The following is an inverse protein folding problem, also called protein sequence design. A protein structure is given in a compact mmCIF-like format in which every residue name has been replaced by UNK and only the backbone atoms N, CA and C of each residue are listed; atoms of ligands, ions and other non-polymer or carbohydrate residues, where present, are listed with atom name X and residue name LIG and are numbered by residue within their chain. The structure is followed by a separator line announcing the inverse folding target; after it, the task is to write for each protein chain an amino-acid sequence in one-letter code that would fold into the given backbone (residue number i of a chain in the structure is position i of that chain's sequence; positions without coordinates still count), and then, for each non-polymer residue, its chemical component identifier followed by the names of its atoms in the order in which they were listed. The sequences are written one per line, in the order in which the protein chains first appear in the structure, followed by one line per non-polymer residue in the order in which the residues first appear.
data_IF_866192469666
#
_entry.id   IF_866192469666
#
_cell.length_a   1.000
_cell.length_b   1.000
_cell.length_c   1.000
_cell.angle_alpha   90.00
_cell.angle_beta   90.00
_cell.angle_gamma   90.00
#
_symmetry.space_group_name_H-M   'P 1'
#
loop_
_entity.id
_entity.type
_entity.pdbx_description
1 polymer ?
#
# COMPACT_ATOMS: atom_id res chain seq x y z
N UNK A 1 -3.54 17.36 21.98
CA UNK A 1 -3.55 18.43 20.86
C UNK A 1 -3.52 18.12 19.98
N UNK A 2 -4.15 17.89 18.15
CA UNK A 2 -3.83 17.93 17.31
C UNK A 2 -3.03 19.03 16.52
N UNK A 3 -1.73 18.77 16.26
CA UNK A 3 -0.89 19.84 15.33
C UNK A 3 -1.28 20.18 14.17
N UNK A 4 -1.84 21.57 14.15
CA UNK A 4 -1.74 21.96 12.71
C UNK A 4 -0.86 21.60 11.45
N UNK A 5 -0.83 20.60 10.57
CA UNK A 5 0.14 20.47 9.74
C UNK A 5 1.03 21.37 9.38
N UNK A 6 0.09 22.46 8.85
CA UNK A 6 0.39 23.73 8.23
C UNK A 6 1.43 24.49 8.78
N UNK A 7 1.28 24.35 10.01
CA UNK A 7 2.09 25.25 11.16
C UNK A 7 3.60 24.48 11.49
N UNK A 8 3.96 23.19 10.66
CA UNK A 8 5.21 22.55 11.71
C UNK A 8 6.05 22.46 10.23
N UNK A 9 7.41 22.91 10.72
CA UNK A 9 8.89 22.78 9.57
C UNK A 9 9.13 21.58 9.57
N UNK A 10 8.53 20.52 8.59
CA UNK A 10 8.77 19.40 8.50
C UNK A 10 10.14 19.44 8.19
N UNK A 11 10.64 19.88 7.57
CA UNK A 11 12.18 19.62 7.16
C UNK A 11 12.84 19.97 8.25
N UNK A 12 12.63 20.20 9.31
CA UNK A 12 13.58 21.03 10.45
C UNK A 12 13.30 19.55 11.99
N UNK A 13 11.81 18.77 11.36
CA UNK A 13 11.57 17.86 12.28
C UNK A 13 12.66 16.67 12.44
N UNK A 14 12.63 16.52 13.36
CA UNK A 14 14.12 15.27 13.46
C UNK A 14 13.43 13.89 13.94
N UNK A 15 11.92 14.39 14.61
CA UNK A 15 11.12 13.52 15.03
C UNK A 15 9.20 13.59 15.31
N UNK A 16 8.86 12.87 14.67
CA UNK A 16 7.36 12.98 14.51
C UNK A 16 6.47 11.64 15.25
N UNK A 17 5.72 12.07 16.11
CA UNK A 17 4.89 10.79 16.33
C UNK A 17 3.63 10.71 15.72
N UNK A 18 2.68 10.09 14.93
CA UNK A 18 1.43 10.46 14.91
C UNK A 18 0.32 9.26 14.99
N UNK A 19 -0.81 9.84 15.41
CA UNK A 19 -1.90 8.86 15.58
C UNK A 19 -2.55 8.56 14.78
N UNK A 20 -2.59 7.41 13.93
CA UNK A 20 -3.76 7.02 12.82
C UNK A 20 -5.00 6.26 13.58
N UNK A 21 -6.21 6.76 13.41
CA UNK A 21 -7.09 6.13 13.44
C UNK A 21 -7.95 6.26 12.44
N UNK A 22 -8.45 4.32 11.98
CA UNK A 22 -8.95 3.87 10.89
C UNK A 22 -10.54 3.69 11.28
N UNK A 23 -11.26 4.07 10.76
CA UNK A 23 -12.64 2.72 10.96
C UNK A 23 -13.21 2.20 9.66
N UNK A 24 -13.10 1.10 9.43
CA UNK A 24 -14.17 0.47 8.19
C UNK A 24 -15.40 -0.26 8.98
N UNK A 25 -16.39 0.33 8.33
CA UNK A 25 -17.86 0.01 8.15
C UNK A 25 -18.05 -0.68 6.86
N UNK A 26 -18.54 -2.02 6.91
CA UNK A 26 -19.43 -2.97 5.88
C UNK A 26 -20.71 -2.85 6.02
N UNK A 27 -21.70 -2.94 5.22
CA UNK A 27 -22.96 -2.72 5.45
C UNK A 27 -23.48 -3.82 4.30
N UNK A 28 -24.53 -5.06 4.89
CA UNK A 28 -24.64 -6.00 4.17
C UNK A 28 -26.79 -5.87 4.09
N UNK A 29 -26.94 -6.06 2.50
CA UNK A 29 -28.38 -6.11 2.77
C UNK A 29 -28.65 -7.46 3.17
N UNK A 30 -28.04 -8.41 3.77
CA UNK A 30 -28.86 -9.61 3.98
C UNK A 30 -27.44 -9.93 5.08
N UNK A 31 -27.89 -10.77 6.22
CA UNK A 31 -27.02 -11.28 7.35
C UNK A 31 -26.00 -12.56 6.70
N UNK A 32 -24.66 -12.16 7.08
CA UNK A 32 -24.07 -12.93 6.41
C UNK A 32 -23.69 -13.70 7.96
N UNK A 33 -23.30 -15.30 6.93
CA UNK A 33 -22.75 -16.44 8.05
C UNK A 33 -21.46 -16.79 8.08
N UNK A 34 -20.65 -16.75 8.41
CA UNK A 34 -19.13 -17.58 8.87
C UNK A 34 -18.39 -16.75 7.97
N UNK A 35 -18.19 -15.30 8.40
CA UNK A 35 -17.72 -13.70 8.01
C UNK A 35 -16.49 -14.52 8.25
N UNK A 36 -15.30 -14.86 7.37
CA UNK A 36 -14.00 -14.46 7.29
C UNK A 36 -13.34 -13.19 6.62
N UNK A 37 -12.33 -12.19 7.19
CA UNK A 37 -12.35 -10.73 6.96
C UNK A 37 -10.47 -10.79 6.97
N UNK A 38 -10.13 -10.43 6.27
CA UNK A 38 -8.34 -10.54 6.46
C UNK A 38 -8.24 -8.77 6.22
N UNK A 39 -7.63 -8.22 7.56
CA UNK A 39 -7.36 -7.07 7.39
C UNK A 39 -5.73 -6.70 7.60
N UNK A 40 -4.66 -6.19 7.24
CA UNK A 40 -3.68 -5.84 7.04
C UNK A 40 -3.61 -4.31 7.24
N UNK A 41 -3.15 -3.73 7.99
CA UNK A 41 -3.74 -2.25 8.50
C UNK A 41 -2.84 -1.84 9.75
N UNK A 42 -2.04 -2.87 10.26
CA UNK A 42 -1.07 -2.69 11.55
C UNK A 42 0.66 -2.65 10.38
N UNK A 43 0.91 -1.88 10.78
CA UNK A 43 2.56 -1.98 10.25
C UNK A 43 3.33 -2.47 11.11
N UNK A 44 4.73 -3.00 10.12
CA UNK A 44 5.27 -3.75 10.97
C UNK A 44 6.18 -2.95 12.40
N UNK A 45 6.97 -3.37 13.12
CA UNK A 45 6.86 -2.92 14.66
C UNK A 45 7.88 -1.59 13.79
N UNK A 46 8.96 -2.12 13.07
CA UNK A 46 9.65 -1.48 12.88
C UNK A 46 9.83 -1.56 11.30
N UNK A 47 10.20 -0.85 10.48
CA UNK A 47 10.70 0.00 8.87
C UNK A 47 11.18 1.01 8.49
N UNK A 48 12.62 1.04 7.88
CA UNK A 48 12.97 2.44 7.89
C UNK A 48 13.60 3.31 9.12
N UNK A 49 12.63 4.37 8.77
CA UNK A 49 12.61 5.30 9.58
C UNK A 49 11.54 5.31 10.83
N UNK A 50 10.42 4.32 10.33
CA UNK A 50 9.20 3.83 11.53
C UNK A 50 9.37 3.00 12.55
N UNK A 51 8.96 3.29 13.69
CA UNK A 51 8.38 3.06 14.48
C UNK A 51 7.15 2.68 14.87
N UNK A 52 6.58 1.54 15.38
CA UNK A 52 5.08 1.50 15.87
C UNK A 52 5.26 1.55 17.32
N UNK A 53 4.72 2.35 18.03
CA UNK A 53 5.13 2.16 19.48
C UNK A 53 3.79 1.43 20.39
N UNK A 54 2.08 2.11 19.38
CA UNK A 54 0.99 1.03 19.94
C UNK A 54 0.44 0.72 18.82
N UNK A 55 -0.28 -0.21 18.64
CA UNK A 55 -1.87 -0.46 18.32
C UNK A 55 -2.74 -1.28 18.82
N UNK A 56 -3.99 -1.17 18.40
CA UNK A 56 -5.02 -1.49 18.95
C UNK A 56 -6.24 -1.85 17.75
N UNK A 57 -6.67 -2.94 17.55
CA UNK A 57 -7.80 -3.45 16.42
C UNK A 57 -9.21 -3.97 17.24
N UNK A 58 -9.83 -2.72 17.18
CA UNK A 58 -11.12 -3.44 18.04
C UNK A 58 -12.65 -3.99 16.61
N UNK A 59 -13.38 -4.80 16.92
CA UNK A 59 -14.21 -5.28 15.75
C UNK A 59 -15.22 -5.51 17.63
N UNK A 60 -16.79 -5.06 16.92
CA UNK A 60 -17.96 -5.05 17.49
C UNK A 60 -18.75 -6.36 16.98
N UNK A 61 -19.27 -7.13 17.96
CA UNK A 61 -19.86 -7.95 17.42
C UNK A 61 -20.35 -9.38 18.15
N UNK A 62 -21.31 -10.32 18.47
CA UNK A 62 -21.63 -11.35 18.72
C UNK A 62 -20.31 -12.46 18.49
N UNK A 63 -19.93 -12.95 19.09
CA UNK A 63 -18.57 -14.10 19.02
C UNK A 63 -17.83 -14.04 17.78
N UNK A 64 -17.84 -12.83 17.81
CA UNK A 64 -16.49 -12.44 17.28
C UNK A 64 -15.34 -12.83 17.60
N UNK A 65 -14.32 -13.62 16.93
CA UNK A 65 -12.80 -13.89 17.04
C UNK A 65 -11.63 -13.23 16.52
N UNK A 66 -10.40 -12.66 16.86
CA UNK A 66 -9.42 -12.35 15.69
C UNK A 66 -8.22 -13.73 15.53
N UNK A 67 -7.22 -13.73 14.84
CA UNK A 67 -6.24 -14.49 15.06
C UNK A 67 -5.25 -13.39 14.13
N UNK A 68 -3.90 -13.20 15.00
CA UNK A 68 -3.10 -12.76 14.53
C UNK A 68 -2.14 -13.21 13.78
N UNK A 69 -1.07 -12.97 13.03
CA UNK A 69 -0.48 -13.74 12.16
C UNK A 69 0.82 -12.16 11.78
N UNK A 70 1.89 -12.72 11.58
CA UNK A 70 2.87 -11.85 10.96
C UNK A 70 3.10 -12.43 9.29
N UNK A 71 3.12 -11.33 8.23
CA UNK A 71 3.42 -11.74 6.36
C UNK A 71 4.90 -11.52 6.80
N UNK A 72 5.54 -12.31 5.24
CA UNK A 72 6.91 -11.63 5.09
C UNK A 72 7.41 -10.61 5.20
N UNK A 73 6.59 -9.27 5.19
CA UNK A 73 7.18 -7.83 5.66
C UNK A 73 7.24 -7.81 6.89
N UNK A 74 6.59 -8.43 7.87
CA UNK A 74 6.58 -7.93 9.65
C UNK A 74 4.90 -7.71 9.25
N UNK A 75 4.46 -7.42 8.54
CA UNK A 75 2.97 -6.67 8.81
C UNK A 75 2.27 -7.26 9.78
N UNK A 76 1.39 -6.96 10.42
CA UNK A 76 0.13 -7.65 11.26
C UNK A 76 -0.68 -7.70 10.66
N UNK A 77 -1.01 -9.73 10.03
CA UNK A 77 -2.20 -9.60 9.16
C UNK A 77 -3.05 -9.71 10.37
N UNK A 78 -4.27 -9.35 10.45
CA UNK A 78 -5.47 -10.02 11.54
C UNK A 78 -6.60 -10.74 10.54
N UNK A 79 -6.97 -11.58 11.06
CA UNK A 79 -7.91 -12.79 10.24
C UNK A 79 -9.27 -12.26 11.70
N UNK A 80 -10.00 -12.02 11.19
CA UNK A 80 -11.48 -11.67 11.85
C UNK A 80 -12.49 -12.82 11.38
N UNK A 81 -13.05 -13.56 12.38
CA UNK A 81 -13.86 -14.66 12.24
C UNK A 81 -15.05 -14.09 13.18
N UNK A 82 -16.50 -14.06 12.30
CA UNK A 82 -17.64 -13.69 12.75
C UNK A 82 -19.03 -15.26 12.19
N UNK A 83 -19.00 -15.66 13.37
CA UNK A 83 -20.53 -16.93 13.25
C UNK A 83 -21.29 -15.97 12.36
N UNK A 84 -21.49 -15.04 12.46
CA UNK A 84 -23.04 -14.47 12.00
C UNK A 84 -23.11 -12.75 12.18
N UNK A 85 -22.95 -12.44 10.90
CA UNK A 85 -23.42 -10.92 10.93
C UNK A 85 -24.35 -9.84 10.52
N UNK A 86 -25.68 -9.54 11.43
CA UNK A 86 -26.99 -9.41 10.97
C UNK A 86 -26.93 -8.09 10.13
N UNK A 87 -26.48 -7.12 10.02
CA UNK A 87 -26.00 -6.41 9.01
C UNK A 87 -25.19 -5.41 8.76
N UNK A 88 -24.53 -4.94 9.74
CA UNK A 88 -22.90 -4.49 9.71
C UNK A 88 -21.91 -4.88 10.70
N UNK A 89 -20.60 -4.97 10.22
CA UNK A 89 -19.78 -4.81 11.05
C UNK A 89 -18.52 -3.77 10.94
N UNK A 90 -18.50 -3.38 11.75
CA UNK A 90 -16.88 -2.45 11.78
C UNK A 90 -15.63 -2.60 12.68
N UNK A 91 -14.60 -2.23 11.76
CA UNK A 91 -13.93 -2.43 12.76
C UNK A 91 -12.58 -1.05 12.68
N UNK A 92 -12.21 -1.20 13.89
CA UNK A 92 -10.86 0.24 14.44
C UNK A 92 -9.99 0.05 14.66
N UNK A 93 -9.18 0.33 13.93
CA UNK A 93 -7.66 0.04 14.08
C UNK A 93 -7.35 1.68 14.44
N UNK A 94 -6.37 1.83 15.67
CA UNK A 94 -5.88 2.80 16.03
C UNK A 94 -4.31 2.39 16.48
N UNK A 95 -3.25 3.16 15.66
CA UNK A 95 -1.82 2.82 15.34
C UNK A 95 -1.02 4.08 15.65
N UNK A 96 -0.29 4.16 16.85
CA UNK A 96 0.81 5.24 17.20
C UNK A 96 2.45 4.84 16.17
N UNK A 97 2.93 5.66 15.72
CA UNK A 97 3.92 5.47 14.73
C UNK A 97 4.58 6.82 15.27
N UNK A 98 6.05 6.50 15.15
CA UNK A 98 6.97 7.66 15.52
C UNK A 98 7.97 7.27 14.30
N UNK A 99 8.52 8.84 14.02
CA UNK A 99 9.58 8.57 12.61
C UNK A 99 10.74 9.26 12.88
N UNK A 100 11.55 9.13 12.58
CA UNK A 100 12.75 9.75 12.63
C UNK A 100 13.65 9.76 11.05
N UNK A 101 13.93 11.02 11.09
CA UNK A 101 14.33 11.77 9.58
C UNK A 101 15.92 11.14 9.24
N UNK A 102 16.38 10.40 9.87
CA UNK A 102 17.81 9.77 9.87
C UNK A 102 17.93 8.64 9.35
N UNK A 103 17.19 7.88 9.03
CA UNK A 103 17.27 6.63 8.30
C UNK A 103 16.57 6.33 6.87
N UNK A 104 16.90 5.96 6.02
CA UNK A 104 16.10 5.74 4.63
C UNK A 104 15.46 4.73 4.53
N UNK A 105 14.35 4.94 4.07
CA UNK A 105 13.46 3.57 4.11
C UNK A 105 14.20 2.75 2.97
N UNK A 106 15.08 1.86 3.13
CA UNK A 106 15.38 0.58 2.29
C UNK A 106 14.84 -0.99 1.96
N UNK A 107 14.85 -1.36 1.64
CA UNK A 107 14.22 -3.23 2.08
C UNK A 107 15.03 -3.40 2.52
N UNK A 108 15.04 -4.67 3.16
CA UNK A 108 15.72 -5.67 3.86
C UNK A 108 16.50 -6.59 2.93
N UNK A 109 17.93 -6.60 3.16
CA UNK A 109 18.60 -7.66 2.03
C UNK A 109 17.95 -8.59 1.63
N UNK A 110 17.42 -9.70 2.85
CA UNK A 110 16.49 -10.68 2.60
C UNK A 110 15.57 -10.60 1.87
N UNK A 111 14.83 -9.70 1.29
CA UNK A 111 13.76 -9.37 0.37
C UNK A 111 13.92 -9.69 -0.84
N UNK A 112 15.45 -9.38 -1.39
CA UNK A 112 16.05 -9.10 -2.75
C UNK A 112 16.15 -10.83 -3.21
N UNK A 113 16.44 -11.53 -2.50
CA UNK A 113 17.59 -12.81 -2.61
C UNK A 113 16.63 -14.17 -2.74
N UNK A 114 15.33 -13.80 -3.01
CA UNK A 114 14.70 -14.63 -3.83
C UNK A 114 13.81 -14.79 -4.81
N UNK A 115 13.69 -13.93 -5.54
CA UNK A 115 13.11 -13.41 -6.66
C UNK A 115 11.65 -12.83 -6.58
N UNK A 116 11.02 -13.08 -4.96
CA UNK A 116 9.83 -12.77 -4.78
C UNK A 116 9.14 -11.75 -5.54
N UNK A 117 9.90 -10.53 -5.48
CA UNK A 117 9.45 -8.97 -5.52
C UNK A 117 9.56 -8.68 -7.01
N UNK A 118 9.78 -10.02 -7.90
CA UNK A 118 9.99 -9.80 -9.19
C UNK A 118 8.63 -10.36 -9.62
N UNK A 119 8.19 -11.03 -9.08
CA UNK A 119 7.16 -11.79 -9.67
C UNK A 119 5.97 -10.80 -9.63
N UNK A 120 5.27 -10.39 -11.01
CA UNK A 120 4.12 -10.37 -11.07
C UNK A 120 2.84 -11.21 -10.57
N UNK A 121 1.90 -10.28 -10.16
CA UNK A 121 0.60 -10.67 -9.26
C UNK A 121 -0.97 -10.80 -10.46
N UNK A 122 -1.69 -10.75 -10.61
CA UNK A 122 -3.12 -10.74 -11.74
C UNK A 122 -3.07 -9.50 -11.81
N UNK A 123 -2.84 -8.46 -11.22
CA UNK A 123 -3.17 -7.40 -11.24
C UNK A 123 -2.31 -6.31 -12.00
N UNK A 124 -0.50 -6.81 -12.09
CA UNK A 124 0.45 -6.33 -12.01
C UNK A 124 0.82 -7.27 -13.44
N UNK A 125 0.43 -8.11 -14.09
CA UNK A 125 0.81 -9.48 -15.04
C UNK A 125 1.15 -7.85 -16.53
N UNK A 126 2.07 -7.88 -16.81
CA UNK A 126 2.57 -7.03 -18.25
C UNK A 126 1.82 -7.70 -19.34
N UNK A 127 1.10 -6.77 -20.14
CA UNK A 127 0.94 -6.93 -21.44
C UNK A 127 2.03 -6.71 -22.24
N UNK A 128 1.48 -6.43 -23.96
CA UNK A 128 2.54 -6.03 -24.48
C UNK A 128 2.60 -4.26 -24.85
N UNK A 129 1.76 -3.89 -24.00
CA UNK A 129 2.09 -2.40 -24.26
C UNK A 129 3.50 -2.32 -23.20
N UNK A 130 2.84 -2.75 -21.84
CA UNK A 130 3.89 -2.49 -20.75
C UNK A 130 5.21 -3.00 -20.89
N UNK A 131 5.31 -4.48 -22.17
CA UNK A 131 6.74 -4.89 -22.23
C UNK A 131 7.69 -3.97 -22.80
N UNK A 132 6.68 -3.33 -24.09
CA UNK A 132 7.93 -2.40 -24.70
C UNK A 132 7.64 -1.37 -24.20
N UNK A 133 6.96 -0.43 -23.00
CA UNK A 133 7.46 0.45 -22.21
C UNK A 133 9.06 0.62 -21.88
N UNK A 134 8.52 -1.08 -20.88
CA UNK A 134 10.06 -1.34 -19.80
C UNK A 134 11.00 -1.52 -21.22
N UNK A 135 11.38 -2.29 -22.46
CA UNK A 135 12.21 -2.44 -23.33
C UNK A 135 12.84 -1.03 -23.72
N UNK A 136 11.87 0.27 -23.80
CA UNK A 136 12.38 1.36 -24.09
C UNK A 136 12.83 2.30 -22.96
N UNK A 137 12.36 1.80 -21.62
CA UNK A 137 13.08 2.62 -20.82
C UNK A 137 14.20 2.11 -19.89
N UNK A 138 14.33 0.57 -19.94
CA UNK A 138 15.21 -0.05 -19.81
C UNK A 138 16.58 0.55 -20.59
N UNK A 139 16.58 1.24 -22.05
CA UNK A 139 17.40 2.09 -22.20
C UNK A 139 17.72 3.34 -21.97
N UNK A 140 16.69 3.83 -21.70
CA UNK A 140 17.16 5.03 -21.15
C UNK A 140 17.88 5.72 -19.83
N UNK A 141 18.01 4.88 -19.05
CA UNK A 141 18.60 5.36 -17.90
C UNK A 141 19.65 4.05 -17.31
N UNK A 142 20.47 3.90 -15.94
CA UNK A 142 21.46 3.05 -15.82
C UNK A 142 20.27 2.29 -14.55
N UNK A 143 20.44 0.80 -14.57
CA UNK A 143 19.93 -0.05 -13.98
C UNK A 143 19.66 0.62 -12.19
N UNK A 144 18.88 0.44 -11.72
CA UNK A 144 18.86 1.14 -9.91
C UNK A 144 17.59 2.14 -9.64
N UNK A 145 17.79 2.87 -8.96
CA UNK A 145 17.24 3.93 -8.61
C UNK A 145 16.95 5.03 -9.97
N UNK A 146 18.00 5.13 -10.48
CA UNK A 146 17.91 6.12 -11.59
C UNK A 146 16.67 5.60 -12.82
N UNK A 147 16.35 4.26 -13.34
CA UNK A 147 15.81 3.70 -14.27
C UNK A 147 14.03 3.85 -13.43
N UNK A 148 14.18 3.88 -11.41
CA UNK A 148 13.41 3.62 -11.42
C UNK A 148 12.11 4.86 -11.11
N UNK A 149 12.92 6.07 -10.99
CA UNK A 149 12.83 7.34 -11.13
C UNK A 149 12.35 7.87 -12.69
N UNK A 150 12.77 7.25 -13.30
CA UNK A 150 12.79 7.26 -14.97
C UNK A 150 11.05 6.54 -14.96
N UNK A 151 10.73 5.63 -14.94
CA UNK A 151 9.68 4.75 -15.02
C UNK A 151 8.97 5.51 -14.13
N UNK A 152 8.84 5.76 -13.10
CA UNK A 152 7.93 7.18 -11.77
C UNK A 152 7.70 8.32 -13.00
N UNK A 153 8.41 8.89 -13.53
CA UNK A 153 7.84 10.41 -14.34
C UNK A 153 7.14 9.70 -15.57
N UNK A 154 7.75 8.52 -16.26
CA UNK A 154 6.71 8.02 -17.00
C UNK A 154 5.63 7.88 -16.97
N UNK A 155 5.33 7.08 -16.04
CA UNK A 155 4.07 6.97 -15.52
C UNK A 155 3.12 7.94 -14.74
N UNK A 156 3.72 9.00 -14.49
CA UNK A 156 3.02 10.46 -14.02
C UNK A 156 2.66 11.34 -15.20
N UNK A 157 3.23 10.68 -15.79
CA UNK A 157 3.38 11.89 -17.95
C UNK A 157 1.87 10.57 -18.56
N UNK A 158 1.64 9.28 -18.19
CA UNK A 158 1.23 8.48 -18.70
C UNK A 158 -0.23 8.40 -18.72
N UNK A 159 -0.48 8.78 -17.44
CA UNK A 159 -1.89 8.88 -16.20
C UNK A 159 -2.57 10.25 -16.30
N UNK A 160 -3.52 10.11 -16.20
CA UNK A 160 -4.24 11.65 -15.53
C UNK A 160 -4.91 10.94 -13.81
N UNK A 161 -4.51 11.37 -13.18
CA UNK A 161 -5.37 11.09 -11.57
C UNK A 161 -6.84 11.27 -11.88
N UNK A 162 -7.60 10.16 -11.50
CA UNK A 162 -9.53 10.52 -11.78
C UNK A 162 -10.01 9.11 -10.60
N UNK A 163 -10.89 9.67 -9.98
CA UNK A 163 -11.50 8.87 -8.89
C UNK A 163 -12.98 8.51 -10.05
N UNK A 164 -13.41 7.10 -9.74
CA UNK A 164 -14.70 6.22 -10.37
C UNK A 164 -14.38 5.78 -12.04
N UNK A 165 -13.06 6.02 -12.71
CA UNK A 165 -12.98 5.52 -13.61
C UNK A 165 -12.68 3.76 -13.86
N UNK A 166 -11.90 3.52 -12.45
CA UNK A 166 -11.44 2.43 -12.10
C UNK A 166 -12.04 1.30 -10.74
N UNK A 167 -11.65 0.30 -10.71
CA UNK A 167 -12.56 -0.61 -9.70
C UNK A 167 -11.03 -1.11 -8.87
N UNK A 168 -10.95 -2.04 -7.89
CA UNK A 168 -10.38 -3.01 -7.02
C UNK A 168 -9.89 -4.04 -7.82
N UNK A 169 -10.37 -4.46 -9.10
CA UNK A 169 -9.72 -5.70 -10.19
C UNK A 169 -9.12 -4.72 -10.95
N UNK A 170 -9.01 -3.84 -11.36
CA UNK A 170 -8.54 -3.31 -12.64
C UNK A 170 -6.58 -3.33 -12.49
N UNK A 171 -7.06 -3.96 -13.56
CA UNK A 171 -5.19 -4.56 -13.58
C UNK A 171 -4.29 -3.42 -14.72
N UNK A 172 -2.86 -3.51 -14.22
CA UNK A 172 -2.11 -2.68 -14.81
C UNK A 172 -2.28 -2.09 -16.20
N UNK A 173 -2.48 -3.12 -17.24
CA UNK A 173 -3.02 -3.04 -18.25
C UNK A 173 -4.35 -2.18 -18.96
N UNK A 174 -4.94 -2.90 -18.23
CA UNK A 174 -6.36 -1.86 -18.11
C UNK A 174 -6.03 -0.31 -17.85
N UNK A 175 -5.32 0.06 -16.21
CA UNK A 175 -5.21 1.26 -16.55
C UNK A 175 -4.44 1.97 -16.93
N UNK A 176 -3.61 1.12 -17.58
CA UNK A 176 -2.48 1.98 -18.90
C UNK A 176 -3.16 2.24 -20.12
N UNK A 177 -4.10 1.43 -20.38
CA UNK A 177 -5.06 1.14 -21.91
C UNK A 177 -6.06 2.63 -21.55
N UNK A 178 -6.47 2.92 -20.23
CA UNK A 178 -7.38 3.91 -19.84
C UNK A 178 -6.88 5.35 -19.82
N UNK A 179 -5.40 5.14 -19.41
CA UNK A 179 -4.65 6.41 -19.25
C UNK A 179 -5.14 6.89 -17.98
N UNK A 180 -6.04 6.66 -16.66
CA UNK A 180 -6.27 7.27 -15.94
C UNK A 180 -6.55 6.56 -14.39
N UNK A 181 -6.46 7.17 -13.31
CA UNK A 181 -6.73 5.76 -12.58
C UNK A 181 -6.29 6.79 -11.07
N UNK A 182 -6.83 6.21 -9.79
CA UNK A 182 -6.22 6.58 -8.81
C UNK A 182 -4.76 5.90 -8.35
N UNK A 183 -4.43 6.32 -7.36
CA UNK A 183 -2.72 5.63 -6.66
C UNK A 183 -2.53 4.36 -6.31
N UNK A 184 -3.74 3.00 -6.44
CA UNK A 184 -3.83 1.76 -6.95
C UNK A 184 -3.09 2.02 -8.12
N UNK A 185 -3.80 2.21 -9.23
CA UNK A 185 -3.79 2.30 -10.32
C UNK A 185 -2.18 2.72 -10.91
N UNK A 186 -1.99 3.73 -10.63
CA UNK A 186 -0.40 4.42 -10.72
C UNK A 186 0.77 3.01 -9.89
N UNK A 187 0.75 2.61 -9.10
CA UNK A 187 1.24 1.62 -8.24
C UNK A 187 1.31 0.38 -9.14
N UNK A 188 0.17 -0.35 -9.27
CA UNK A 188 -0.04 -1.27 -10.36
C UNK A 188 0.47 -1.17 -11.90
N UNK A 189 0.60 0.02 -12.22
CA UNK A 189 1.86 -0.20 -13.76
C UNK A 189 2.88 0.10 -13.23
N UNK A 190 3.25 0.97 -12.51
CA UNK A 190 4.54 1.11 -12.41
C UNK A 190 5.60 -0.40 -11.94
N UNK A 191 4.62 -0.87 -10.86
CA UNK A 191 4.86 -2.38 -10.35
C UNK A 191 5.40 -3.66 -11.90
N UNK A 192 4.20 -3.46 -12.87
CA UNK A 192 4.60 -4.18 -13.61
C UNK A 192 5.54 -3.75 -14.69
N UNK A 193 5.81 -2.06 -14.77
CA UNK A 193 7.15 -1.60 -15.54
C UNK A 193 8.18 -2.44 -14.90
N UNK A 194 8.52 -1.76 -13.53
CA UNK A 194 9.56 -2.01 -12.72
C UNK A 194 9.88 -3.27 -12.91
N UNK A 195 9.03 -3.91 -12.79
CA UNK A 195 9.24 -5.47 -12.92
C UNK A 195 9.50 -6.07 -13.65
N UNK A 196 9.22 -5.52 -15.28
CA UNK A 196 9.74 -6.01 -16.86
C UNK A 196 10.48 -6.08 -17.23
N UNK A 197 11.45 -4.66 -16.17
CA UNK A 197 12.55 -4.01 -16.39
C UNK A 197 13.80 -5.06 -15.49
N UNK A 198 13.32 -5.92 -14.74
CA UNK A 198 13.90 -6.52 -13.81
C UNK A 198 14.40 -5.62 -12.13
N UNK A 199 13.43 -4.72 -11.89
CA UNK A 199 13.75 -4.01 -10.83
C UNK A 199 12.70 -4.76 -9.79
N UNK A 200 13.36 -5.38 -8.45
CA UNK A 200 12.25 -5.86 -7.60
C UNK A 200 11.82 -4.59 -6.76
N UNK A 201 9.94 -5.11 -7.01
CA UNK A 201 9.29 -3.97 -6.71
C UNK A 201 8.10 -4.53 -5.48
N UNK A 202 7.90 -3.78 -4.75
CA UNK A 202 6.61 -4.16 -4.07
C UNK A 202 5.51 -2.81 -4.50
N UNK A 203 4.37 -3.48 -4.17
CA UNK A 203 3.38 -2.49 -3.27
C UNK A 203 3.09 -2.09 -1.82
N UNK A 204 2.74 -0.57 -1.50
CA UNK A 204 2.95 -0.44 -0.48
C UNK A 204 1.97 0.41 -0.41
N UNK A 205 0.68 0.37 0.96
CA UNK A 205 -0.46 1.13 1.36
C UNK A 205 0.19 1.65 2.85
N UNK A 206 -0.36 2.83 3.06
CA UNK A 206 -0.31 3.54 4.02
C UNK A 206 -1.05 4.75 4.43
N UNK A 207 -0.58 5.81 4.95
CA UNK A 207 -1.15 7.07 4.98
C UNK A 207 -0.57 8.47 4.79
N UNK A 208 -1.03 9.28 4.12
CA UNK A 208 -0.05 10.73 4.10
C UNK A 208 -1.02 11.47 4.51
N UNK A 209 -0.28 12.90 4.91
CA UNK A 209 -0.71 13.78 6.21
C UNK A 209 -1.74 14.57 5.04
N UNK A 210 -2.90 15.18 5.78
CA UNK A 210 -3.37 16.23 5.06
C UNK A 210 -4.68 15.40 4.01
N UNK A 211 -4.21 14.14 3.66
CA UNK A 211 -5.38 13.65 2.76
C UNK A 211 -6.49 12.85 3.45
N UNK A 212 -6.34 12.36 4.78
CA UNK A 212 -7.53 11.96 5.39
C UNK A 212 -8.20 10.83 5.06
N UNK A 213 -7.65 10.23 3.81
CA UNK A 213 -7.35 8.34 3.48
C UNK A 213 -6.28 7.81 3.09
N UNK A 214 -6.25 6.74 2.72
CA UNK A 214 -5.19 5.79 2.62
C UNK A 214 -4.58 6.11 1.35
N UNK A 215 -3.45 5.97 1.06
CA UNK A 215 -2.23 6.10 0.08
C UNK A 215 -2.03 4.78 -0.40
N UNK A 216 -1.47 4.32 -1.81
CA UNK A 216 -0.41 3.51 -2.23
C UNK A 216 0.71 4.00 -3.07
N UNK A 217 1.50 3.41 -2.98
CA UNK A 217 2.67 3.71 -3.64
C UNK A 217 3.77 2.66 -3.56
N UNK A 218 5.21 2.57 -4.40
CA UNK A 218 5.85 1.16 -4.99
C UNK A 218 6.97 1.85 -4.04
N UNK A 219 7.52 1.01 -3.50
CA UNK A 219 8.87 0.85 -3.09
C UNK A 219 9.96 -0.29 -4.21
N UNK A 220 11.15 0.31 -4.24
CA UNK A 220 11.74 -0.35 -5.34
C UNK A 220 13.36 -0.49 -4.83
#
# INVERSE_FOLDING_TARGET
MAIEISSVDWPAARRATYLVKQSFRYEYPEPVRDLSQRLVVIPPERFGDQRRLRHQLSVEGDGVRSEDRKDRFGNMVVDVFAPRVSGAIEFVAEVSVERHASEPNRLRDGWLADGYLLEPSALTAPDDRIRRAAQVLSSSAEWGLPLADTINDWVYQSMTYKHGVTGVRTTAAEALAIGSGVCQDYAHVMLAITRACGLPSRYVSGHLLGQGGTHAWVEV
#
